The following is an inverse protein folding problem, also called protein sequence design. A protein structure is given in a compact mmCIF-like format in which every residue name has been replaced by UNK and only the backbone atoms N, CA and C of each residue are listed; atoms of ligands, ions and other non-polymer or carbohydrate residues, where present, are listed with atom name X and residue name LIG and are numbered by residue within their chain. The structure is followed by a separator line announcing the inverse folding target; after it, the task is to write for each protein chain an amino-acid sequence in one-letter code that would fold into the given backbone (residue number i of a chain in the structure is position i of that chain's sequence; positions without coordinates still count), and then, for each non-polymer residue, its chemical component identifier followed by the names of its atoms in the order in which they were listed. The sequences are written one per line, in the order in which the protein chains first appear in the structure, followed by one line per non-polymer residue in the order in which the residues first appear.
data_IF_327362304961
#
_entry.id   IF_327362304961
#
_cell.length_a   1.000
_cell.length_b   1.000
_cell.length_c   1.000
_cell.angle_alpha   90.00
_cell.angle_beta   90.00
_cell.angle_gamma   90.00
#
_symmetry.space_group_name_H-M   'P 1'
#
loop_
_entity.id
_entity.type
_entity.pdbx_description
1 polymer ?
#
# COMPACT_ATOMS: atom_id res chain seq x y z
N UNK A 1 41.27 6.44 41.10
CA UNK A 1 43.40 6.67 41.03
C UNK A 1 43.85 5.38 39.96
N UNK A 2 44.36 5.89 39.50
CA UNK A 2 45.55 4.85 38.30
C UNK A 2 44.66 4.41 37.38
N UNK A 3 45.11 3.75 36.15
CA UNK A 3 46.47 4.42 35.40
C UNK A 3 45.84 3.84 33.80
N UNK A 4 46.54 5.40 32.89
CA UNK A 4 46.22 5.22 31.33
C UNK A 4 47.57 3.94 31.14
N UNK A 5 47.47 3.11 29.56
CA UNK A 5 47.97 3.07 28.80
C UNK A 5 47.84 2.85 27.33
N UNK A 6 48.27 3.85 26.49
CA UNK A 6 48.93 4.01 25.66
C UNK A 6 48.35 3.00 24.23
N UNK A 7 47.98 3.60 22.82
CA UNK A 7 48.60 4.25 21.66
C UNK A 7 49.47 3.31 20.73
N UNK A 8 49.10 3.49 19.63
CA UNK A 8 49.85 2.95 18.55
C UNK A 8 48.75 3.41 17.50
N UNK A 9 49.44 5.03 16.94
CA UNK A 9 48.96 5.61 14.92
C UNK A 9 49.81 4.94 14.39
N UNK A 10 49.61 4.27 13.15
CA UNK A 10 50.65 4.46 12.06
C UNK A 10 49.58 4.85 10.90
N UNK A 11 50.34 5.51 10.33
CA UNK A 11 50.14 6.74 8.68
C UNK A 11 50.56 5.59 7.27
N UNK A 12 50.22 6.02 6.72
CA UNK A 12 50.83 5.78 5.20
C UNK A 12 49.60 5.48 4.00
N UNK A 13 49.51 7.11 3.13
CA UNK A 13 50.26 7.44 1.90
C UNK A 13 49.25 6.86 1.07
N UNK A 14 48.73 6.87 -0.51
CA UNK A 14 49.10 7.02 -1.87
C UNK A 14 47.96 7.03 -2.37
N UNK A 15 47.43 7.64 -3.56
CA UNK A 15 47.89 8.55 -4.02
C UNK A 15 46.68 9.11 -5.19
N UNK A 16 46.79 9.97 -5.44
CA UNK A 16 45.73 10.53 -6.36
C UNK A 16 46.18 10.49 -7.83
N UNK A 17 45.36 9.50 -8.66
CA UNK A 17 45.51 9.66 -9.87
C UNK A 17 44.30 9.84 -10.93
N UNK A 18 44.35 11.18 -11.62
CA UNK A 18 42.92 11.63 -12.46
C UNK A 18 43.05 10.95 -13.58
N UNK A 19 41.30 10.67 -14.03
CA UNK A 19 41.16 9.81 -15.48
C UNK A 19 39.59 10.06 -15.30
N UNK A 20 39.04 10.88 -15.99
CA UNK A 20 38.98 11.05 -17.62
C UNK A 20 36.95 10.07 -17.56
N UNK A 21 36.19 10.46 -18.13
CA UNK A 21 35.11 10.39 -18.85
C UNK A 21 33.70 10.04 -18.25
N UNK A 22 32.52 10.84 -18.44
CA UNK A 22 31.19 10.18 -19.14
C UNK A 22 30.38 9.48 -18.31
N UNK A 23 29.62 9.83 -17.13
CA UNK A 23 28.69 8.54 -16.52
C UNK A 23 27.37 9.07 -16.73
N UNK A 24 26.49 9.91 -17.23
CA UNK A 24 25.03 9.62 -17.33
C UNK A 24 24.42 9.34 -16.30
N UNK A 25 23.98 11.04 -15.50
CA UNK A 25 23.20 10.60 -14.42
C UNK A 25 21.91 9.93 -14.65
N UNK A 26 22.03 9.17 -14.68
CA UNK A 26 20.56 7.89 -14.80
C UNK A 26 20.11 8.46 -13.41
N UNK A 27 18.85 9.18 -13.01
CA UNK A 27 17.73 9.44 -12.34
C UNK A 27 17.32 8.12 -12.71
N UNK A 28 18.05 7.05 -11.92
CA UNK A 28 16.44 5.62 -10.90
C UNK A 28 15.67 6.64 -10.05
N UNK A 29 15.06 6.93 -10.40
CA UNK A 29 13.70 6.92 -9.63
C UNK A 29 13.75 5.72 -9.37
N UNK A 30 13.95 5.86 -7.90
CA UNK A 30 13.74 3.78 -7.09
C UNK A 30 11.89 3.98 -7.57
N UNK A 31 11.65 3.19 -8.40
CA UNK A 31 10.32 2.66 -8.30
C UNK A 31 10.02 1.85 -6.85
N UNK A 32 9.30 2.71 -6.68
CA UNK A 32 9.30 2.14 -5.18
C UNK A 32 8.47 1.08 -4.79
N UNK A 33 8.63 -0.14 -4.66
CA UNK A 33 8.28 -1.22 -4.48
C UNK A 33 6.65 -0.89 -4.07
N UNK A 34 6.03 -1.25 -5.28
CA UNK A 34 4.58 -1.51 -4.83
C UNK A 34 3.78 -2.40 -3.46
N UNK A 35 3.69 -1.75 -2.87
CA UNK A 35 3.19 -2.01 -1.75
C UNK A 35 2.81 -3.75 -2.08
N UNK A 36 3.47 -4.81 -1.13
CA UNK A 36 3.48 -6.27 -1.32
C UNK A 36 1.47 -6.37 -1.73
N UNK A 37 1.08 -7.22 -2.95
CA UNK A 37 -0.49 -7.02 -3.18
C UNK A 37 -0.83 -8.26 -2.52
N UNK A 38 -1.87 -7.83 -1.51
CA UNK A 38 -2.72 -8.67 -0.60
C UNK A 38 -3.00 -9.98 -1.65
N UNK A 39 -2.89 -10.56 -1.35
CA UNK A 39 -3.32 -12.13 -2.48
C UNK A 39 -4.85 -12.22 -2.41
N UNK A 40 -5.55 -11.01 -2.38
CA UNK A 40 -6.77 -10.64 -2.77
C UNK A 40 -7.47 -10.61 -4.28
N UNK A 41 -7.39 -11.40 -4.84
CA UNK A 41 -7.54 -11.66 -6.56
C UNK A 41 -8.96 -10.95 -6.66
N UNK A 42 -8.87 -9.53 -7.51
CA UNK A 42 -9.92 -9.09 -7.78
C UNK A 42 -9.90 -8.48 -9.36
N UNK A 43 -10.74 -9.05 -9.69
CA UNK A 43 -10.91 -9.12 -11.01
C UNK A 43 -10.80 -7.26 -11.83
N UNK A 44 -11.05 -7.51 -13.09
CA UNK A 44 -10.63 -5.97 -13.21
C UNK A 44 -12.17 -5.80 -13.45
N UNK A 45 -12.29 -4.48 -13.51
CA UNK A 45 -13.82 -3.10 -13.43
C UNK A 45 -14.41 -3.74 -11.80
N UNK A 46 -13.64 -4.14 -10.74
CA UNK A 46 -14.20 -5.10 -9.68
C UNK A 46 -13.66 -3.87 -8.31
N UNK A 47 -14.57 -4.23 -7.23
CA UNK A 47 -13.86 -3.75 -5.97
C UNK A 47 -14.30 -4.54 -5.23
N UNK A 48 -12.96 -5.59 -4.38
CA UNK A 48 -13.24 -6.42 -3.31
C UNK A 48 -12.53 -6.01 -2.31
N UNK A 49 -13.13 -7.03 -1.41
CA UNK A 49 -12.69 -6.86 0.20
C UNK A 49 -12.22 -8.33 0.33
N UNK A 50 -11.52 -8.86 1.72
CA UNK A 50 -11.53 -9.64 2.56
C UNK A 50 -11.45 -9.46 3.93
N UNK A 51 -12.22 -9.97 4.88
CA UNK A 51 -12.15 -9.85 6.07
C UNK A 51 -11.50 -10.91 6.91
N UNK A 52 -10.68 -10.27 8.36
CA UNK A 52 -10.13 -11.96 8.98
C UNK A 52 -10.87 -12.52 9.82
N UNK A 53 -12.29 -12.22 9.48
CA UNK A 53 -13.18 -13.77 10.00
C UNK A 53 -13.39 -14.41 8.04
N UNK A 54 -12.97 -14.36 7.32
CA UNK A 54 -13.12 -14.95 6.14
C UNK A 54 -14.18 -14.55 5.19
N UNK A 55 -14.80 -13.76 5.63
CA UNK A 55 -16.19 -13.29 4.63
C UNK A 55 -15.17 -12.15 3.77
N UNK A 56 -15.79 -12.08 2.61
CA UNK A 56 -15.19 -11.18 1.86
C UNK A 56 -16.19 -10.83 0.56
N UNK A 57 -15.86 -9.97 -0.44
CA UNK A 57 -17.22 -9.57 -1.20
C UNK A 57 -16.39 -8.72 -2.90
N UNK A 58 -16.92 -9.01 -3.43
CA UNK A 58 -16.65 -8.25 -5.24
C UNK A 58 -17.81 -7.90 -5.83
N UNK A 59 -17.60 -6.59 -6.49
CA UNK A 59 -18.95 -6.02 -6.76
C UNK A 59 -18.65 -4.85 -8.23
N UNK A 60 -19.19 -5.29 -9.03
CA UNK A 60 -18.89 -4.08 -10.12
C UNK A 60 -19.86 -3.41 -10.79
N UNK A 61 -21.48 -3.45 -10.43
CA UNK A 61 -22.12 -2.59 -10.42
C UNK A 61 -22.02 -1.46 -10.04
N UNK A 62 -21.84 0.22 -10.64
CA UNK A 62 -21.95 1.51 -10.11
C UNK A 62 -23.15 1.85 -9.90
N UNK A 63 -23.70 2.95 -8.88
CA UNK A 63 -24.34 3.75 -7.91
C UNK A 63 -25.56 3.23 -7.72
N UNK A 64 -24.57 1.54 -7.06
CA UNK A 64 -25.73 0.40 -6.22
C UNK A 64 -25.02 0.74 -4.57
N UNK A 65 -25.93 0.84 -3.71
CA UNK A 65 -25.31 0.92 -2.63
C UNK A 65 -25.56 -0.75 -1.99
N UNK A 66 -24.63 -1.55 -1.88
CA UNK A 66 -24.44 -2.76 -1.48
C UNK A 66 -24.45 -3.32 0.40
N UNK A 67 -25.56 -4.16 0.77
CA UNK A 67 -24.74 -4.40 2.17
C UNK A 67 -23.63 -5.16 2.08
N UNK A 68 -22.88 -5.02 2.59
CA UNK A 68 -21.83 -6.24 2.85
C UNK A 68 -21.78 -7.10 4.01
N UNK A 69 -21.62 -8.24 3.82
CA UNK A 69 -21.62 -9.30 4.35
C UNK A 69 -20.94 -8.81 5.69
N UNK A 70 -20.99 -9.76 7.01
CA UNK A 70 -20.71 -9.64 8.33
C UNK A 70 -19.11 -9.44 8.23
N UNK A 71 -18.55 -8.82 7.92
CA UNK A 71 -17.10 -8.32 7.84
C UNK A 71 -16.16 -8.26 8.93
N UNK A 72 -15.29 -9.22 9.59
CA UNK A 72 -14.81 -8.52 10.82
C UNK A 72 -13.50 -8.91 10.71
N UNK A 73 -12.77 -7.56 11.23
CA UNK A 73 -11.35 -7.43 11.63
C UNK A 73 -11.39 -6.60 10.17
N UNK A 74 -9.42 -6.65 10.35
CA UNK A 74 -8.70 -6.02 9.18
C UNK A 74 -8.48 -7.17 8.42
N UNK A 75 -8.22 -6.84 6.77
CA UNK A 75 -8.33 -7.53 5.86
C UNK A 75 -7.70 -6.35 4.26
N UNK A 76 -7.55 -7.12 3.41
CA UNK A 76 -7.03 -6.34 1.78
C UNK A 76 -8.27 -5.65 1.26
N UNK A 77 -8.30 -4.10 0.88
CA UNK A 77 -8.68 -3.85 0.26
C UNK A 77 -8.41 -3.78 -1.44
N UNK A 78 -8.90 -4.45 -2.60
CA UNK A 78 -8.61 -3.95 -3.50
C UNK A 78 -9.36 -3.31 -4.83
N UNK A 79 -9.48 -1.81 -5.30
CA UNK A 79 -10.02 -1.38 -6.16
C UNK A 79 -9.57 -1.48 -7.60
N UNK A 80 -9.74 -2.52 -8.27
CA UNK A 80 -9.44 -2.93 -9.47
C UNK A 80 -10.21 -2.34 -10.75
N UNK A 81 -10.93 -1.10 -10.38
CA UNK A 81 -12.17 -1.04 -11.55
C UNK A 81 -11.04 -0.06 -12.67
N UNK A 82 -11.96 0.62 -13.12
CA UNK A 82 -11.65 1.58 -14.24
C UNK A 82 -10.74 2.69 -13.42
N UNK A 83 -9.87 3.38 -14.19
CA UNK A 83 -9.26 4.83 -13.82
C UNK A 83 -9.92 5.60 -13.55
N UNK A 84 -9.97 6.40 -12.09
CA UNK A 84 -10.93 7.44 -12.18
C UNK A 84 -11.74 6.94 -11.50
N UNK A 85 -12.01 5.77 -11.32
CA UNK A 85 -13.23 5.23 -10.64
C UNK A 85 -13.55 5.45 -8.96
N UNK A 86 -14.46 5.87 -8.21
CA UNK A 86 -13.97 6.37 -6.54
C UNK A 86 -15.41 5.00 -5.70
N UNK A 87 -14.50 4.20 -5.34
CA UNK A 87 -15.58 3.48 -4.53
C UNK A 87 -15.75 3.78 -3.09
N UNK A 88 -16.78 4.06 -2.66
CA UNK A 88 -17.73 4.76 -1.45
C UNK A 88 -17.81 3.78 -0.20
N UNK A 89 -17.24 3.84 0.95
CA UNK A 89 -17.81 2.83 1.92
C UNK A 89 -18.09 3.54 3.50
N UNK A 90 -19.13 2.81 3.58
CA UNK A 90 -19.99 3.45 4.88
C UNK A 90 -19.86 2.74 6.25
N UNK A 91 -21.08 3.19 7.36
CA UNK A 91 -20.94 2.77 8.89
C UNK A 91 -22.66 1.94 8.44
N UNK A 92 -22.81 1.27 9.59
CA UNK A 92 -24.49 1.04 9.75
C UNK A 92 -25.56 1.98 9.62
N UNK A 93 -25.12 3.25 10.00
CA UNK A 93 -25.81 4.48 9.93
C UNK A 93 -25.58 5.12 8.71
N UNK A 94 -25.24 4.55 7.43
CA UNK A 94 -24.69 5.14 6.34
C UNK A 94 -24.12 6.40 6.35
N UNK A 95 -22.97 6.55 7.17
CA UNK A 95 -22.27 7.40 6.74
C UNK A 95 -21.16 7.35 6.34
N UNK A 96 -20.50 8.01 5.85
CA UNK A 96 -18.98 7.48 4.98
C UNK A 96 -17.80 7.71 5.84
N UNK A 97 -17.41 6.26 5.44
CA UNK A 97 -16.23 6.44 6.44
C UNK A 97 -14.71 6.65 5.68
N UNK A 98 -14.86 6.02 4.79
CA UNK A 98 -13.61 6.50 3.61
C UNK A 98 -13.79 6.42 2.20
N UNK A 99 -13.30 6.68 1.03
CA UNK A 99 -13.10 6.54 -0.21
C UNK A 99 -12.05 5.61 -0.74
N UNK A 100 -12.21 5.03 -1.89
CA UNK A 100 -10.65 4.54 -2.75
C UNK A 100 -10.91 4.58 -4.06
N UNK A 101 -10.28 5.63 -4.87
CA UNK A 101 -10.08 6.00 -6.06
C UNK A 101 -8.98 4.39 -6.69
N UNK A 102 -10.03 4.30 -7.78
CA UNK A 102 -8.77 2.93 -8.76
C UNK A 102 -7.83 3.33 -9.66
N UNK A 103 -6.82 2.62 -9.48
CA UNK A 103 -6.22 1.64 -8.70
C UNK A 103 -5.63 1.76 -7.56
N UNK A 104 -6.36 0.83 -6.27
CA UNK A 104 -5.84 1.20 -5.29
C UNK A 104 -5.79 -0.60 -4.37
N UNK A 105 -4.73 -0.71 -3.74
CA UNK A 105 -4.88 -1.25 -2.73
C UNK A 105 -3.87 -1.28 -1.21
N UNK A 106 -5.15 -1.60 -0.35
CA UNK A 106 -4.70 -1.22 1.06
C UNK A 106 -5.19 -2.05 1.84
N UNK A 107 -4.65 -2.32 3.31
CA UNK A 107 -5.31 -2.76 4.32
C UNK A 107 -6.43 -2.23 5.27
N UNK A 108 -7.76 -2.78 5.11
CA UNK A 108 -8.82 -1.85 6.15
C UNK A 108 -9.07 -2.41 7.04
N UNK A 109 -10.05 -2.01 8.32
CA UNK A 109 -10.52 -2.58 9.69
C UNK A 109 -12.37 -2.63 8.79
N UNK A 110 -12.41 -3.83 8.94
CA UNK A 110 -13.59 -4.02 7.88
C UNK A 110 -14.98 -3.79 8.86
N UNK A 111 -14.85 -4.16 10.50
CA UNK A 111 -15.54 -4.03 11.14
C UNK A 111 -16.74 -3.45 11.39
N UNK A 112 -16.08 -2.01 11.25
CA UNK A 112 -17.38 -0.52 11.09
C UNK A 112 -17.81 -0.44 9.65
N UNK A 113 -17.41 -0.97 8.79
CA UNK A 113 -18.20 -1.14 7.56
C UNK A 113 -18.95 -1.38 7.18
N UNK A 114 -19.91 -1.38 7.00
CA UNK A 114 -21.77 -1.83 6.66
C UNK A 114 -22.02 -2.18 5.18
N UNK A 115 -21.78 -0.74 4.75
CA UNK A 115 -22.28 -0.23 3.16
C UNK A 115 -20.93 -0.18 2.40
N UNK A 116 -21.23 -0.49 0.82
CA UNK A 116 -20.38 0.18 -0.06
C UNK A 116 -21.37 0.52 -1.38
N UNK A 117 -20.45 1.56 -1.93
CA UNK A 117 -21.39 1.82 -3.51
C UNK A 117 -19.78 1.96 -4.18
N UNK A 118 -20.05 0.79 -5.13
CA UNK A 118 -18.70 0.90 -6.40
C UNK A 118 -18.22 1.99 -6.98
N UNK A 119 -19.01 2.58 -7.14
CA UNK A 119 -18.75 3.94 -7.78
C UNK A 119 -20.35 5.13 -7.17
#
# INVERSE_FOLDING_TARGET
MALRELAATVLATGALLGGSLAGAAASSAAEQPAPARAQLSCPYYSVCGKAANGSSFQYTTCNFTFQLPNLVGSGPLVNNQTPGTVARFYDKNHHLLFTSKAYQSRTVNWTPVWYVVAC
#
